data_IF_611559070832
#
_entry.id   IF_611559070832
#
_cell.length_a   1.000
_cell.length_b   1.000
_cell.length_c   1.000
_cell.angle_alpha   90.00
_cell.angle_beta   90.00
_cell.angle_gamma   90.00
#
_symmetry.space_group_name_H-M   'P 1'
#
loop_
_entity.id
_entity.type
_entity.pdbx_description
1 polymer ?
#
# COMPACT_ATOMS: atom_id res chain seq x y z
N UNK A 1 -31.44 -13.05 -12.77
CA UNK A 1 -32.86 -13.12 -13.06
C UNK A 1 -33.84 -11.67 -13.26
N UNK A 2 -33.11 -10.25 -13.15
CA UNK A 2 -33.22 -8.79 -13.01
C UNK A 2 -32.72 -8.28 -14.29
N UNK A 3 -31.72 -8.95 -15.07
CA UNK A 3 -31.12 -9.28 -16.52
C UNK A 3 -30.78 -7.53 -16.38
N UNK A 4 -30.03 -7.15 -15.14
CA UNK A 4 -28.73 -5.83 -15.18
C UNK A 4 -27.47 -5.96 -14.57
N UNK A 5 -26.37 -5.20 -15.23
CA UNK A 5 -25.19 -5.43 -14.41
C UNK A 5 -25.13 -5.26 -12.54
N UNK A 6 -24.30 -6.05 -11.95
CA UNK A 6 -23.74 -5.62 -10.86
C UNK A 6 -23.94 -4.66 -10.26
N UNK A 7 -22.98 -3.70 -10.92
CA UNK A 7 -22.21 -2.46 -10.34
C UNK A 7 -24.03 -1.97 -10.45
N UNK A 8 -24.62 -2.12 -11.21
CA UNK A 8 -25.83 -0.98 -11.32
C UNK A 8 -27.30 -1.68 -10.20
N UNK A 9 -27.22 -2.99 -9.95
CA UNK A 9 -27.70 -3.81 -9.46
C UNK A 9 -27.11 -3.17 -7.40
N UNK A 10 -26.24 -3.28 -7.21
CA UNK A 10 -25.66 -2.27 -6.03
C UNK A 10 -25.67 -0.99 -5.77
N UNK A 11 -25.44 0.07 -7.13
CA UNK A 11 -24.88 0.94 -6.84
C UNK A 11 -26.40 2.30 -6.82
N UNK A 12 -27.39 1.52 -8.08
CA UNK A 12 -28.43 2.36 -8.23
C UNK A 12 -28.38 2.73 -9.67
N UNK A 13 -28.83 3.85 -9.78
CA UNK A 13 -29.10 4.54 -11.23
C UNK A 13 -27.92 5.46 -11.64
N UNK A 14 -27.58 5.57 -10.73
CA UNK A 14 -26.18 6.84 -11.10
C UNK A 14 -24.39 6.55 -11.18
N UNK A 15 -24.81 4.63 -11.50
CA UNK A 15 -23.13 4.36 -11.39
C UNK A 15 -22.31 4.95 -12.44
N UNK A 16 -21.65 5.95 -12.73
CA UNK A 16 -21.20 6.26 -14.03
C UNK A 16 -19.16 6.89 -13.96
N UNK A 17 -19.45 6.82 -12.37
CA UNK A 17 -18.10 7.14 -12.22
C UNK A 17 -16.87 5.86 -11.32
N UNK A 18 -15.93 6.33 -12.80
CA UNK A 18 -15.18 4.67 -12.34
C UNK A 18 -14.36 5.47 -11.10
N UNK A 19 -13.69 4.71 -10.33
CA UNK A 19 -13.30 5.14 -9.00
C UNK A 19 -11.71 5.17 -9.50
N UNK A 20 -11.07 6.28 -8.54
CA UNK A 20 -9.55 6.36 -8.62
C UNK A 20 -8.47 5.20 -8.52
N UNK A 21 -8.10 4.15 -9.51
CA UNK A 21 -7.21 2.80 -8.91
C UNK A 21 -6.24 2.75 -8.42
N UNK A 22 -5.98 1.86 -7.73
CA UNK A 22 -5.51 1.58 -6.65
C UNK A 22 -4.90 0.60 -7.49
N UNK A 23 -3.14 0.81 -7.05
CA UNK A 23 -2.22 0.20 -8.08
C UNK A 23 -1.43 -0.72 -7.42
N UNK A 24 -1.20 -1.89 -6.72
CA UNK A 24 -0.29 -2.69 -5.92
C UNK A 24 1.23 -2.79 -6.83
N UNK A 25 2.39 -1.81 -6.35
CA UNK A 25 3.80 -1.48 -6.83
C UNK A 25 4.68 -2.27 -6.63
N UNK A 26 5.03 -2.46 -4.83
CA UNK A 26 5.50 -3.36 -4.35
C UNK A 26 5.07 -4.41 -3.10
N UNK A 27 5.15 -5.35 -3.26
CA UNK A 27 4.82 -6.67 -2.41
C UNK A 27 5.67 -6.68 -0.99
N UNK A 28 5.05 -7.18 0.21
CA UNK A 28 6.03 -7.65 1.07
C UNK A 28 5.18 -8.94 1.54
N UNK A 29 5.26 -8.39 3.11
CA UNK A 29 4.15 -10.08 3.88
C UNK A 29 4.47 -10.82 3.62
N UNK A 30 3.05 -11.82 3.61
CA UNK A 30 2.90 -13.27 2.66
C UNK A 30 2.98 -13.82 1.16
N UNK A 31 2.68 -12.08 0.82
CA UNK A 31 2.79 -11.93 -1.16
C UNK A 31 4.83 -12.35 -1.33
N UNK A 32 5.38 -12.13 -0.63
CA UNK A 32 6.78 -12.19 -1.21
C UNK A 32 7.56 -12.39 -0.05
N UNK A 33 9.17 -12.40 -0.23
CA UNK A 33 10.22 -13.53 0.73
C UNK A 33 10.56 -12.08 0.95
N UNK A 34 10.34 -10.63 1.00
CA UNK A 34 11.36 -9.26 1.43
C UNK A 34 11.04 -9.29 2.80
N UNK A 35 12.04 -8.33 2.79
CA UNK A 35 11.99 -8.52 4.74
C UNK A 35 10.95 -7.50 4.85
N UNK A 36 9.58 -7.05 4.51
CA UNK A 36 8.47 -6.10 4.73
C UNK A 36 7.57 -6.61 5.29
N UNK A 37 6.95 -6.52 6.43
CA UNK A 37 5.80 -6.65 7.29
C UNK A 37 4.87 -6.49 6.65
N UNK A 38 4.61 -5.20 5.64
CA UNK A 38 3.17 -5.08 5.27
C UNK A 38 2.83 -5.57 3.68
N UNK A 39 1.65 -5.96 3.25
CA UNK A 39 1.48 -7.08 2.37
C UNK A 39 1.92 -5.98 1.03
N UNK A 40 1.09 -4.92 0.79
CA UNK A 40 1.16 -4.25 -0.03
C UNK A 40 1.25 -2.66 0.16
N UNK A 41 1.83 -2.28 -0.82
CA UNK A 41 2.19 -1.02 -1.19
C UNK A 41 1.89 -0.40 -2.60
N UNK A 42 0.37 0.22 -2.66
CA UNK A 42 0.17 0.84 -4.21
C UNK A 42 -0.21 2.23 -4.25
N UNK A 43 0.09 2.64 -5.66
CA UNK A 43 -0.13 4.27 -5.73
C UNK A 43 -1.36 4.59 -6.12
N UNK A 44 -2.08 5.48 -5.87
CA UNK A 44 -3.40 6.26 -6.36
C UNK A 44 -2.80 7.64 -7.16
N UNK A 45 -3.54 7.42 -8.43
CA UNK A 45 -2.95 8.97 -9.15
C UNK A 45 -4.43 9.72 -8.88
N UNK A 46 -4.65 10.09 -7.59
CA UNK A 46 -5.59 11.46 -7.71
C UNK A 46 -5.44 12.59 -8.19
N UNK A 47 -4.62 12.92 -8.92
CA UNK A 47 -4.34 14.11 -10.24
C UNK A 47 -5.06 13.63 -11.23
N UNK A 48 -4.89 12.49 -11.84
CA UNK A 48 -5.76 12.20 -13.02
C UNK A 48 -7.03 13.27 -13.06
N UNK A 49 -7.27 13.16 -14.37
CA UNK A 49 -8.50 13.51 -14.93
C UNK A 49 -9.93 12.89 -15.41
N UNK A 50 -9.24 11.83 -15.45
CA UNK A 50 -10.21 10.61 -16.00
C UNK A 50 -9.25 8.92 -15.66
N UNK A 51 -9.98 7.95 -15.83
CA UNK A 51 -9.74 6.70 -15.21
C UNK A 51 -8.46 5.97 -16.28
N UNK A 52 -8.27 6.56 -17.48
CA UNK A 52 -7.42 6.11 -18.60
C UNK A 52 -6.18 6.65 -18.26
N UNK A 53 -6.09 8.36 -17.91
CA UNK A 53 -5.06 9.00 -17.21
C UNK A 53 -4.60 8.40 -16.25
N UNK A 54 -5.43 8.30 -14.71
CA UNK A 54 -5.14 7.41 -13.78
C UNK A 54 -3.91 6.15 -14.08
N UNK A 55 -4.68 5.42 -15.03
CA UNK A 55 -4.23 4.48 -15.48
C UNK A 55 -2.58 4.39 -16.28
N UNK A 56 -2.67 5.20 -17.42
CA UNK A 56 -1.19 5.81 -17.41
C UNK A 56 -0.19 6.40 -17.18
N UNK A 57 -0.61 7.43 -15.76
CA UNK A 57 0.00 7.42 -14.51
C UNK A 57 0.37 6.69 -13.77
N UNK A 58 0.25 5.52 -13.79
CA UNK A 58 0.18 4.48 -12.79
C UNK A 58 1.67 3.36 -13.54
N UNK A 59 1.29 2.99 -14.53
CA UNK A 59 2.08 2.37 -15.38
C UNK A 59 3.50 2.97 -15.67
N UNK A 60 3.29 4.75 -15.58
CA UNK A 60 4.69 5.35 -15.57
C UNK A 60 5.56 5.31 -14.24
N UNK A 61 4.96 5.64 -13.26
CA UNK A 61 5.27 5.39 -11.94
C UNK A 61 5.82 4.19 -11.98
N UNK A 62 5.10 2.98 -11.99
CA UNK A 62 5.56 1.47 -12.25
C UNK A 62 7.15 1.26 -13.12
N UNK A 63 6.90 1.99 -13.88
CA UNK A 63 7.94 1.46 -14.76
C UNK A 63 9.32 2.58 -14.54
N UNK A 64 9.01 3.61 -13.64
CA UNK A 64 10.42 4.74 -13.11
C UNK A 64 10.71 4.18 -11.89
N UNK A 65 9.94 3.36 -10.88
CA UNK A 65 9.89 2.15 -10.14
C UNK A 65 11.29 1.39 -10.13
N UNK A 66 10.79 0.41 -11.40
CA UNK A 66 11.68 -0.56 -11.60
C UNK A 66 12.96 0.04 -12.12
N UNK A 67 13.31 1.18 -12.19
CA UNK A 67 14.41 2.02 -12.94
C UNK A 67 15.13 2.19 -11.72
N UNK A 68 14.35 2.83 -10.32
CA UNK A 68 15.12 2.81 -9.06
C UNK A 68 15.74 1.76 -8.68
N UNK A 69 14.30 0.76 -8.64
CA UNK A 69 15.26 -0.43 -8.11
C UNK A 69 16.08 -1.40 -8.19
N UNK A 70 16.54 -1.23 -10.21
CA UNK A 70 17.62 -1.46 -10.77
C UNK A 70 19.02 -0.92 -10.19
N UNK A 71 18.80 0.43 -10.51
CA UNK A 71 19.69 1.61 -10.03
C UNK A 71 20.48 1.58 -8.64
N UNK A 72 19.67 0.02 -7.45
CA UNK A 72 19.90 0.16 -6.18
C UNK A 72 20.51 -1.34 -6.37
N UNK A 73 20.34 -2.37 -7.64
CA UNK A 73 20.66 -3.69 -7.54
C UNK A 73 19.26 -4.58 -7.05
N UNK A 74 19.06 -4.20 -6.80
CA UNK A 74 17.63 -4.73 -5.78
C UNK A 74 16.81 -5.70 -7.28
N UNK A 75 16.27 -6.82 -7.23
CA UNK A 75 15.25 -7.71 -7.75
C UNK A 75 14.15 -6.90 -8.25
N UNK A 76 13.77 -7.16 -9.52
CA UNK A 76 12.77 -6.26 -10.31
C UNK A 76 11.78 -8.11 -10.61
N UNK A 77 11.91 -8.83 -9.70
CA UNK A 77 10.64 -9.57 -10.37
C UNK A 77 9.73 -9.36 -9.33
N UNK A 78 8.50 -9.47 -10.38
CA UNK A 78 6.70 -9.07 -10.14
C UNK A 78 6.46 -10.74 -9.04
N UNK A 79 5.61 -10.40 -8.09
CA UNK A 79 4.96 -11.00 -7.23
C UNK A 79 3.98 -11.26 -7.80
N UNK A 80 2.86 -12.40 -7.09
CA UNK A 80 1.73 -13.20 -7.56
C UNK A 80 0.44 -11.75 -7.57
N UNK A 81 0.65 -10.21 -6.74
CA UNK A 81 -0.39 -9.09 -6.58
C UNK A 81 0.16 -8.02 -7.92
N UNK A 82 1.10 -8.71 -8.46
CA UNK A 82 1.92 -7.57 -9.69
C UNK A 82 2.73 -6.67 -9.61
N UNK A 83 2.88 -6.22 -8.18
CA UNK A 83 4.08 -5.75 -7.93
C UNK A 83 5.55 -5.80 -7.91
N UNK A 84 6.18 -5.61 -7.60
CA UNK A 84 7.57 -6.12 -7.78
C UNK A 84 7.76 -6.41 -5.98
N UNK A 85 8.86 -7.18 -5.67
CA UNK A 85 9.25 -7.74 -4.40
C UNK A 85 11.23 -8.17 -4.28
N UNK A 86 11.38 -6.33 -4.08
CA UNK A 86 12.49 -6.32 -3.41
C UNK A 86 13.33 -6.54 -2.02
N UNK A 87 14.30 -7.22 -1.79
CA UNK A 87 14.84 -7.30 -0.58
C UNK A 87 15.08 -5.46 -0.13
N UNK A 88 13.91 -4.55 -0.14
CA UNK A 88 13.87 -3.19 1.09
C UNK A 88 14.08 -3.61 2.25
N UNK A 89 14.89 -2.52 3.15
CA UNK A 89 14.47 -2.53 4.28
C UNK A 89 13.43 -1.83 5.03
N UNK A 90 12.56 -2.59 5.36
CA UNK A 90 11.19 -2.66 5.52
C UNK A 90 10.72 -1.21 5.19
N UNK A 91 9.35 -0.81 5.91
CA UNK A 91 8.11 -0.31 5.07
C UNK A 91 8.96 1.24 4.98
N UNK A 92 9.67 2.37 5.66
CA UNK A 92 9.78 3.39 5.15
C UNK A 92 10.92 3.18 3.75
N UNK A 93 11.61 2.15 3.93
CA UNK A 93 12.41 2.25 2.29
C UNK A 93 11.93 1.89 1.22
N UNK A 94 10.69 1.07 1.57
CA UNK A 94 9.24 0.90 0.26
C UNK A 94 8.97 2.18 0.35
N UNK A 95 8.57 3.10 1.00
CA UNK A 95 7.64 4.05 0.67
C UNK A 95 8.50 5.38 -0.30
N UNK A 96 9.91 5.11 0.74
CA UNK A 96 10.80 5.84 -0.41
C UNK A 96 10.91 6.18 -1.37
N UNK A 97 11.30 4.48 -1.86
CA UNK A 97 11.68 4.26 -3.09
C UNK A 97 10.29 4.65 -4.46
N UNK A 98 8.66 4.26 -3.29
CA UNK A 98 8.17 5.12 -3.82
C UNK A 98 7.79 6.21 -3.99
N UNK A 99 8.26 7.16 -3.42
CA UNK A 99 8.25 8.69 -3.88
C UNK A 99 9.40 9.01 -4.86
N UNK A 100 10.50 7.99 -4.71
CA UNK A 100 11.06 8.62 -5.68
C UNK A 100 10.90 8.18 -7.38
N UNK A 101 10.17 6.97 -7.31
CA UNK A 101 9.45 6.68 -8.72
C UNK A 101 8.69 7.70 -9.12
N UNK A 102 7.46 8.37 -8.14
CA UNK A 102 6.91 9.14 -8.90
C UNK A 102 7.56 10.62 -9.14
N UNK A 103 8.60 11.21 -8.34
CA UNK A 103 9.19 11.88 -9.19
C UNK A 103 9.85 12.23 -9.96
N UNK A 104 10.60 10.37 -10.66
CA UNK A 104 11.06 10.29 -11.75
C UNK A 104 10.37 9.99 -12.85
N UNK A 105 8.88 9.98 -12.37
CA UNK A 105 7.81 10.12 -13.66
C UNK A 105 7.60 11.17 -14.11
N UNK A 106 8.16 12.09 -12.87
CA UNK A 106 7.35 13.07 -13.66
C UNK A 106 6.31 14.06 -12.78
N UNK A 107 5.78 13.35 -11.68
CA UNK A 107 4.39 13.51 -10.70
C UNK A 107 4.88 14.06 -9.74
N UNK A 108 4.21 14.58 -8.81
CA UNK A 108 4.40 15.43 -7.09
C UNK A 108 3.68 14.55 -6.52
N UNK A 109 4.64 13.97 -5.25
CA UNK A 109 3.57 13.37 -4.34
C UNK A 109 2.77 13.73 -3.81
N UNK A 110 1.59 13.36 -3.37
CA UNK A 110 0.63 13.79 -2.36
C UNK A 110 -0.39 14.82 -3.52
N UNK A 111 -0.14 15.31 -4.70
CA UNK A 111 -0.39 15.90 -5.34
C UNK A 111 -1.57 15.09 -6.29
N UNK A 112 -0.23 14.56 -7.18
CA UNK A 112 -0.69 14.27 -8.90
C UNK A 112 -0.95 12.12 -8.00
N UNK A 113 -0.08 11.86 -7.26
CA UNK A 113 -0.67 10.83 -6.91
C UNK A 113 -0.23 10.66 -5.77
N UNK A 114 -0.83 9.70 -4.43
CA UNK A 114 -0.68 9.76 -3.32
C UNK A 114 -0.62 7.79 -2.95
N UNK A 115 -0.33 7.62 -1.74
CA UNK A 115 -0.15 6.38 -1.33
C UNK A 115 -1.05 5.33 -0.51
N UNK A 116 -1.59 4.06 -0.82
CA UNK A 116 -2.31 3.16 -0.13
C UNK A 116 -1.61 2.21 0.50
N UNK A 117 -1.83 1.84 1.70
CA UNK A 117 -1.00 0.38 2.23
C UNK A 117 -2.85 -0.66 2.37
N UNK A 118 -1.83 -1.90 2.03
CA UNK A 118 -2.61 -2.69 2.55
C UNK A 118 -1.33 -3.63 3.81
N UNK A 119 -1.60 -3.72 5.02
CA UNK A 119 -1.15 -3.92 6.06
C UNK A 119 -0.89 -5.30 6.35
N UNK A 120 -2.44 -5.88 6.26
CA UNK A 120 -2.48 -7.22 6.79
C UNK A 120 -2.25 -7.98 7.94
N UNK A 121 -2.35 -7.26 8.88
CA UNK A 121 -1.70 -6.71 9.93
C UNK A 121 -2.43 -8.12 10.81
N UNK A 122 -3.38 -9.24 11.01
CA UNK A 122 -4.02 -10.05 11.37
C UNK A 122 -2.46 -10.65 11.07
N UNK A 123 -1.74 -11.47 9.79
CA UNK A 123 -0.84 -12.02 9.60
C UNK A 123 0.79 -11.58 10.92
N UNK A 124 0.79 -10.66 11.34
CA UNK A 124 2.29 -10.43 12.25
C UNK A 124 1.35 -9.97 13.44
N UNK A 125 0.15 -10.36 13.93
CA UNK A 125 -0.77 -9.91 15.21
C UNK A 125 -0.42 -11.48 16.35
N UNK A 126 -0.17 -11.58 17.36
CA UNK A 126 -0.12 -12.56 17.82
C UNK A 126 0.07 -12.19 19.53
N UNK A 127 -0.67 -12.71 20.49
CA UNK A 127 -1.39 -12.91 22.00
C UNK A 127 -1.17 -11.19 22.56
N UNK A 128 -1.63 -10.34 21.49
CA UNK A 128 -1.91 -8.97 21.90
C UNK A 128 -0.57 -8.04 21.07
N UNK A 129 0.21 -8.56 20.29
CA UNK A 129 1.42 -8.08 20.20
C UNK A 129 1.38 -7.84 18.34
N UNK A 130 1.72 -6.95 17.87
CA UNK A 130 2.18 -6.79 16.04
C UNK A 130 3.40 -6.82 16.09
N UNK A 131 3.98 -8.35 16.10
CA UNK A 131 5.20 -8.56 16.12
C UNK A 131 5.97 -8.54 14.26
N UNK A 132 6.42 -8.07 13.89
CA UNK A 132 7.19 -7.17 12.78
C UNK A 132 8.46 -8.56 12.62
N UNK A 133 9.08 -9.43 13.44
CA UNK A 133 9.91 -10.42 13.41
C UNK A 133 9.63 -11.16 12.32
N UNK A 134 8.35 -11.16 12.00
CA UNK A 134 7.76 -12.40 11.52
C UNK A 134 8.29 -12.71 10.02
N UNK A 135 8.36 -11.13 9.65
CA UNK A 135 8.88 -10.80 8.26
C UNK A 135 10.15 -10.16 7.50
N UNK A 136 10.44 -9.25 8.58
CA UNK A 136 11.78 -7.94 9.41
C UNK A 136 12.84 -8.98 9.45
N UNK A 137 12.65 -10.21 10.33
CA UNK A 137 13.71 -10.53 10.79
C UNK A 137 13.95 -10.11 12.22
N UNK A 138 15.27 -9.81 12.61
CA UNK A 138 15.82 -9.15 13.51
C UNK A 138 15.67 -7.76 13.62
N UNK A 139 15.30 -6.89 12.72
CA UNK A 139 15.41 -6.07 12.60
C UNK A 139 13.91 -5.23 13.26
N UNK A 140 12.71 -6.35 12.74
CA UNK A 140 11.53 -6.27 13.06
C UNK A 140 11.07 -5.41 14.82
N UNK A 141 10.32 -4.75 14.36
CA UNK A 141 9.59 -4.64 16.14
C UNK A 141 8.85 -4.84 16.36
N UNK A 142 8.30 -5.06 17.50
CA UNK A 142 7.28 -5.87 18.70
C UNK A 142 6.45 -4.58 18.66
N UNK A 143 5.30 -4.12 18.51
CA UNK A 143 3.97 -2.79 18.84
C UNK A 143 3.10 -3.20 19.59
N UNK A 144 2.81 -2.88 20.93
CA UNK A 144 1.17 -2.98 21.44
C UNK A 144 0.37 -2.42 20.50
N UNK A 145 -0.88 -2.71 20.27
CA UNK A 145 -2.09 -1.86 19.71
C UNK A 145 -1.50 -0.05 19.65
N UNK A 146 -1.64 0.34 21.09
CA UNK A 146 -0.98 1.83 20.51
C UNK A 146 0.01 2.02 20.13
N UNK A 147 1.06 1.03 19.90
CA UNK A 147 2.30 1.76 19.65
C UNK A 147 2.06 1.50 18.62
N UNK A 148 1.02 0.70 17.52
CA UNK A 148 0.80 0.09 16.06
C UNK A 148 0.26 1.64 15.50
N UNK A 149 -0.94 2.10 16.46
CA UNK A 149 -1.56 3.21 15.90
C UNK A 149 -0.75 4.12 15.90
N UNK A 150 -0.19 4.64 17.02
CA UNK A 150 1.01 5.70 16.75
C UNK A 150 2.25 5.95 15.49
N UNK A 151 2.68 4.31 15.36
CA UNK A 151 3.33 4.22 14.18
C UNK A 151 2.40 4.69 12.71
N UNK A 152 1.63 4.30 12.50
CA UNK A 152 0.53 4.04 11.68
C UNK A 152 0.49 5.55 11.43
N UNK A 153 0.03 5.99 12.83
CA UNK A 153 0.12 7.34 12.24
C UNK A 153 1.32 8.34 11.64
N UNK A 154 2.16 7.70 12.32
CA UNK A 154 3.83 8.28 11.98
C UNK A 154 3.87 8.35 10.62
N UNK A 155 3.36 7.70 9.93
CA UNK A 155 3.54 6.75 8.69
C UNK A 155 2.32 8.40 7.70
N UNK A 156 1.68 8.33 8.29
CA UNK A 156 0.44 9.22 7.27
C UNK A 156 1.16 10.76 7.50
N UNK A 157 1.70 10.99 8.26
CA UNK A 157 2.32 12.20 9.07
C UNK A 157 3.32 12.80 8.00
N UNK A 158 4.46 11.61 7.62
CA UNK A 158 5.44 11.86 7.01
C UNK A 158 5.30 11.34 5.16
N UNK A 159 4.48 10.63 4.94
CA UNK A 159 4.23 10.16 3.49
C UNK A 159 2.81 10.52 3.00
N UNK A 160 2.87 10.83 1.87
CA UNK A 160 1.25 11.45 1.34
C UNK A 160 0.72 9.98 1.09
N UNK A 161 -0.20 9.49 2.27
CA UNK A 161 -0.89 8.04 2.19
C UNK A 161 -1.87 8.74 3.06
N UNK A 162 -2.87 8.05 2.18
CA UNK A 162 -4.60 8.54 1.78
C UNK A 162 -5.28 7.73 2.38
N UNK A 163 -5.00 6.07 2.42
CA UNK A 163 -5.81 4.89 2.42
C UNK A 163 -4.62 4.03 3.08
N UNK A 164 -5.14 3.24 4.71
CA UNK A 164 -4.43 2.44 5.10
C UNK A 164 -5.31 0.86 5.15
N UNK A 165 -5.37 0.03 4.49
CA UNK A 165 -6.22 -1.34 4.69
C UNK A 165 -5.63 -2.51 5.80
N UNK A 166 -6.61 -2.99 6.29
CA UNK A 166 -6.19 -3.61 7.59
C UNK A 166 -5.07 -3.33 8.53
N UNK A 167 -5.04 -2.29 8.91
CA UNK A 167 -3.90 -1.37 10.16
C UNK A 167 -4.32 -1.98 11.08
N UNK A 168 -5.20 -2.95 11.41
CA UNK A 168 -5.31 -3.28 12.80
C UNK A 168 -5.60 -4.81 12.61
N UNK A 169 -5.02 -5.74 13.19
CA UNK A 169 -6.16 -7.43 13.25
C UNK A 169 -7.17 -7.55 13.65
N UNK A 170 -7.86 -8.16 12.43
CA UNK A 170 -9.37 -8.08 12.03
C UNK A 170 -10.21 -8.25 13.41
N UNK A 171 -9.63 -9.05 14.63
CA UNK A 171 -10.45 -9.37 15.69
C UNK A 171 -9.89 -8.34 17.03
N UNK A 172 -9.10 -7.28 16.52
CA UNK A 172 -8.28 -6.64 17.77
C UNK A 172 -9.44 -4.95 17.84
N UNK A 173 -10.59 -5.28 18.15
CA UNK A 173 -11.64 -4.53 18.07
C UNK A 173 -11.11 -2.79 19.02
N UNK A 174 -10.59 -3.16 19.87
CA UNK A 174 -10.09 -1.86 20.83
C UNK A 174 -8.85 -1.24 19.88
N UNK A 175 -8.35 -1.84 19.38
CA UNK A 175 -6.69 -1.21 18.24
C UNK A 175 -7.81 -0.32 17.16
N UNK A 176 -8.77 -0.94 16.64
CA UNK A 176 -9.66 -0.25 15.65
C UNK A 176 -10.10 0.74 16.17
N UNK A 177 -10.77 0.71 17.25
CA UNK A 177 -11.56 1.78 17.67
C UNK A 177 -10.33 3.02 18.03
N UNK A 178 -9.39 2.61 18.62
CA UNK A 178 -8.50 3.70 18.45
C UNK A 178 -7.82 4.45 17.21
N UNK A 179 -7.18 3.26 16.28
CA UNK A 179 -7.02 3.74 15.19
C UNK A 179 -8.21 4.64 14.06
N UNK A 180 -9.59 4.65 14.44
CA UNK A 180 -10.56 6.08 14.21
C UNK A 180 -10.51 7.08 14.98
N UNK A 181 -10.10 7.30 16.16
CA UNK A 181 -10.11 7.85 16.43
C UNK A 181 -9.22 9.22 16.23
#
# INVERSE_FOLDING_TARGET
ELDIPLYRYIGGTNTYVLPIPMMNIINGGSHSDAPIAFQEFMIRPVGACCFREGLRMGAEVFHALKKVLKARGLSTAVGDEGGFAPALNGTEDALNSILEAIRAAGYEPGKDVTIALDCASSEFFKEGVYDYTKFEGANGAKRTPEEQVAYLKGLTEQFPIDSIEDGMAENDWEGWRKLTE
#
